data_IF_039390704064
#
_entry.id   IF_039390704064
#
_cell.length_a   1.000
_cell.length_b   1.000
_cell.length_c   1.000
_cell.angle_alpha   90.00
_cell.angle_beta   90.00
_cell.angle_gamma   90.00
#
_symmetry.space_group_name_H-M   'P 1'
#
loop_
_entity.id
_entity.type
_entity.pdbx_description
1 polymer ?
#
# COMPACT_ATOMS: atom_id res chain seq x y z
N UNK A 1 26.03 28.68 4.07
CA UNK A 1 24.96 27.31 3.46
C UNK A 1 23.91 26.66 4.47
N UNK A 2 22.78 27.39 3.97
CA UNK A 2 21.94 26.69 3.97
C UNK A 2 21.57 24.99 4.01
N UNK A 3 21.21 24.24 5.69
CA UNK A 3 20.73 23.25 5.50
C UNK A 3 19.82 22.82 4.35
N UNK A 4 19.72 21.93 3.47
CA UNK A 4 18.79 21.29 3.06
C UNK A 4 17.39 21.10 3.53
N UNK A 5 16.38 21.18 2.52
CA UNK A 5 15.31 21.26 3.08
C UNK A 5 14.61 19.37 3.84
N UNK A 6 13.91 19.28 4.39
CA UNK A 6 14.24 17.90 5.25
C UNK A 6 13.00 17.19 4.07
N UNK A 7 12.04 17.92 3.30
CA UNK A 7 11.36 17.34 1.94
C UNK A 7 12.19 16.90 0.77
N UNK A 8 13.47 17.74 0.63
CA UNK A 8 14.81 17.63 -0.29
C UNK A 8 15.19 16.18 0.04
N UNK A 9 15.57 16.04 1.61
CA UNK A 9 16.36 15.00 2.09
C UNK A 9 15.76 13.76 1.73
N UNK A 10 14.23 13.86 1.95
CA UNK A 10 13.34 12.36 1.53
C UNK A 10 13.23 12.55 0.21
N UNK A 11 12.58 13.09 -0.53
CA UNK A 11 12.63 12.68 -1.53
C UNK A 11 13.96 12.18 -2.41
N UNK A 12 15.16 12.61 -2.20
CA UNK A 12 16.39 11.73 -2.57
C UNK A 12 16.47 10.40 -2.29
N UNK A 13 16.38 10.44 -0.56
CA UNK A 13 16.45 8.85 -0.29
C UNK A 13 15.46 7.73 -1.26
N UNK A 14 14.14 8.47 -1.19
CA UNK A 14 13.07 7.75 -1.70
C UNK A 14 13.56 7.75 -3.39
N UNK A 15 13.69 8.65 -3.80
CA UNK A 15 14.16 8.19 -5.83
C UNK A 15 15.27 7.56 -5.94
N UNK A 16 16.23 7.66 -5.13
CA UNK A 16 17.22 6.97 -5.31
C UNK A 16 17.69 5.77 -4.62
N UNK A 17 16.48 5.26 -3.56
CA UNK A 17 16.67 3.44 -3.36
C UNK A 17 16.41 2.55 -4.55
N UNK A 18 17.13 1.78 -3.89
CA UNK A 18 17.05 0.26 -4.94
C UNK A 18 17.16 -0.99 -4.53
N UNK A 19 16.51 -1.69 -4.88
CA UNK A 19 16.20 -3.31 -4.48
C UNK A 19 17.91 -3.57 -3.69
N UNK A 20 18.65 -3.63 -4.23
CA UNK A 20 19.87 -3.88 -4.04
C UNK A 20 20.63 -3.01 -2.85
N UNK A 21 20.22 -1.35 -2.32
CA UNK A 21 20.62 -1.19 -1.69
C UNK A 21 19.32 -1.84 0.08
N UNK A 22 18.55 -2.27 0.14
CA UNK A 22 17.77 -3.13 1.05
C UNK A 22 18.68 -4.27 1.66
N UNK A 23 18.53 -4.36 2.37
CA UNK A 23 19.25 -5.58 3.47
C UNK A 23 18.22 -6.82 3.16
N UNK A 24 18.65 -8.11 3.36
CA UNK A 24 18.02 -9.29 2.41
C UNK A 24 16.41 -9.40 3.53
N UNK A 25 17.43 -9.70 4.59
CA UNK A 25 16.30 -9.57 6.03
C UNK A 25 14.67 -8.59 5.75
N UNK A 26 15.33 -7.30 5.18
CA UNK A 26 14.47 -6.25 5.31
C UNK A 26 13.55 -6.42 3.68
N UNK A 27 13.89 -6.83 3.01
CA UNK A 27 13.34 -7.33 1.98
C UNK A 27 11.99 -8.65 2.25
N UNK A 28 13.12 -9.72 2.83
CA UNK A 28 11.91 -10.69 3.56
C UNK A 28 10.81 -10.67 4.37
N UNK A 29 11.10 -9.32 5.15
CA UNK A 29 10.27 -9.08 6.22
C UNK A 29 9.08 -8.05 5.74
N UNK A 30 9.15 -7.54 4.63
CA UNK A 30 8.54 -6.42 3.71
C UNK A 30 7.57 -7.34 3.41
N UNK A 31 7.76 -8.58 2.66
CA UNK A 31 7.06 -8.98 1.43
C UNK A 31 5.76 -10.26 2.56
N UNK A 32 6.65 -10.92 3.79
CA UNK A 32 5.83 -10.79 4.95
C UNK A 32 5.00 -10.07 5.78
N UNK A 33 5.01 -9.14 5.58
CA UNK A 33 3.63 -8.02 6.21
C UNK A 33 2.58 -7.49 4.74
N UNK A 34 3.38 -7.89 3.87
CA UNK A 34 2.44 -7.40 2.57
C UNK A 34 1.38 -8.65 2.59
N UNK A 35 1.86 -9.91 2.85
CA UNK A 35 1.34 -11.34 2.92
C UNK A 35 0.33 -11.13 3.88
N UNK A 36 0.56 -10.80 5.11
CA UNK A 36 0.16 -10.22 6.49
C UNK A 36 -0.95 -9.28 6.11
N UNK A 37 -0.67 -8.30 5.18
CA UNK A 37 -1.94 -7.15 5.01
C UNK A 37 -2.60 -7.81 3.87
N UNK A 38 -2.28 -8.60 2.96
CA UNK A 38 -3.55 -9.33 1.91
C UNK A 38 -4.16 -10.00 2.76
N UNK A 39 -3.73 -10.95 3.70
CA UNK A 39 -4.46 -11.99 4.17
C UNK A 39 -5.53 -11.32 5.33
N UNK A 40 -5.24 -10.20 6.04
CA UNK A 40 -6.17 -9.28 6.69
C UNK A 40 -7.33 -8.41 5.49
N UNK A 41 -6.45 -8.31 4.65
CA UNK A 41 -7.89 -7.45 4.07
C UNK A 41 -8.74 -8.70 3.00
N UNK A 42 -8.68 -9.67 2.87
CA UNK A 42 -8.94 -10.66 2.43
C UNK A 42 -10.46 -10.85 3.43
N UNK A 43 -9.58 -11.29 4.88
CA UNK A 43 -10.77 -11.58 5.65
C UNK A 43 -11.61 -10.09 6.11
N UNK A 44 -11.07 -9.01 5.80
CA UNK A 44 -11.91 -7.76 6.07
C UNK A 44 -13.47 -8.11 5.31
N UNK A 45 -13.07 -8.02 3.58
CA UNK A 45 -13.51 -8.57 2.48
C UNK A 45 -14.55 -9.53 2.81
N UNK A 46 -14.38 -10.92 3.17
CA UNK A 46 -15.31 -11.66 3.76
C UNK A 46 -16.23 -11.33 4.56
N UNK A 47 -16.03 -10.21 5.74
CA UNK A 47 -17.18 -9.64 6.70
C UNK A 47 -17.89 -8.67 6.14
N UNK A 48 -17.66 -8.13 4.93
CA UNK A 48 -18.35 -7.37 3.95
C UNK A 48 -18.04 -5.69 4.38
N UNK A 49 -16.90 -5.43 5.29
CA UNK A 49 -16.59 -4.45 6.05
C UNK A 49 -15.98 -2.76 4.65
N UNK A 50 -15.81 -3.31 2.79
CA UNK A 50 -15.69 -2.52 2.91
C UNK A 50 -16.99 -2.06 1.44
N UNK A 51 -18.05 -2.37 1.96
CA UNK A 51 -19.75 -2.75 0.88
C UNK A 51 -19.95 -1.29 1.15
N UNK A 52 -20.12 -0.70 1.82
CA UNK A 52 -20.55 0.44 1.53
C UNK A 52 -19.29 2.25 1.20
N UNK A 53 -18.18 1.66 1.02
CA UNK A 53 -17.48 2.50 0.47
C UNK A 53 -17.04 1.76 -1.29
N UNK A 54 -17.18 0.50 -1.53
CA UNK A 54 -17.44 0.35 -2.87
C UNK A 54 -18.53 0.77 -3.67
N UNK A 55 -19.85 0.68 -2.94
CA UNK A 55 -20.80 1.26 -3.91
C UNK A 55 -21.23 2.65 -3.78
N UNK A 56 -19.88 3.51 -2.82
CA UNK A 56 -20.11 5.04 -2.79
C UNK A 56 -19.18 5.27 -3.82
N UNK A 57 -17.66 4.92 -4.26
CA UNK A 57 -16.52 5.07 -5.05
C UNK A 57 -17.55 4.40 -6.96
N UNK A 58 -17.70 3.19 -6.57
CA UNK A 58 -18.37 2.79 -8.20
C UNK A 58 -19.38 3.53 -8.45
N UNK A 59 -20.15 4.82 -7.69
CA UNK A 59 -21.05 5.71 -8.23
C UNK A 59 -20.43 7.24 -8.09
N UNK A 60 -18.91 7.40 -8.03
CA UNK A 60 -18.73 8.35 -7.91
C UNK A 60 -17.17 8.48 -9.38
N UNK A 61 -16.81 7.54 -9.78
CA UNK A 61 -15.66 7.51 -10.29
C UNK A 61 -15.66 6.12 -11.11
N UNK A 62 -16.44 5.55 -11.44
CA UNK A 62 -16.36 4.04 -12.25
C UNK A 62 -15.17 3.28 -12.63
N UNK A 63 -15.39 2.82 -13.04
CA UNK A 63 -14.18 1.29 -13.58
C UNK A 63 -12.74 2.04 -13.67
N UNK A 64 -11.83 1.23 -13.38
CA UNK A 64 -9.98 1.44 -13.56
C UNK A 64 -9.65 0.24 -13.66
N UNK A 65 -7.89 0.39 -13.38
CA UNK A 65 -7.58 -0.88 -13.91
C UNK A 65 -6.31 -1.07 -12.54
N UNK A 66 -6.92 -0.49 -11.63
CA UNK A 66 -6.14 -1.14 -9.95
C UNK A 66 -6.72 -1.97 -9.83
N UNK A 67 -6.09 -2.95 -9.28
CA UNK A 67 -6.65 -4.04 -8.27
C UNK A 67 -6.58 -3.81 -6.46
N UNK A 68 -8.24 -4.41 -5.78
CA UNK A 68 -8.21 -4.11 -4.39
C UNK A 68 -8.47 -5.54 -4.09
N UNK A 69 -7.69 -5.90 -3.02
CA UNK A 69 -8.02 -7.03 -2.02
C UNK A 69 -9.21 -7.82 -2.56
N UNK A 70 -9.41 -9.25 -2.52
CA UNK A 70 -10.83 -9.75 -2.75
C UNK A 70 -11.64 -9.65 -3.34
N UNK A 71 -11.88 -8.25 -4.63
CA UNK A 71 -12.21 -8.23 -5.92
C UNK A 71 -11.99 -8.70 -6.92
N UNK A 72 -13.28 -8.81 -7.97
CA UNK A 72 -12.57 -8.83 -9.23
C UNK A 72 -12.83 -7.71 -9.80
N UNK A 73 -13.39 -6.71 -9.53
CA UNK A 73 -13.40 -5.58 -10.25
C UNK A 73 -12.54 -4.64 -9.87
N UNK A 74 -11.88 -4.15 -11.38
CA UNK A 74 -10.80 -3.00 -11.11
C UNK A 74 -11.37 -1.63 -10.65
N UNK A 75 -10.35 -0.60 -9.98
CA UNK A 75 -10.96 0.42 -9.50
C UNK A 75 -9.79 1.66 -9.94
N UNK A 76 -10.04 2.67 -9.79
CA UNK A 76 -9.20 4.22 -10.50
C UNK A 76 -7.92 3.91 -9.16
N UNK A 77 -6.90 4.50 -9.62
CA UNK A 77 -6.04 4.40 -8.52
C UNK A 77 -5.64 5.09 -7.40
N UNK A 78 -6.61 5.79 -7.14
CA UNK A 78 -6.50 6.25 -6.05
C UNK A 78 -8.09 5.78 -5.05
N UNK A 79 -8.69 5.25 -5.59
CA UNK A 79 -10.14 4.20 -5.01
C UNK A 79 -9.20 3.10 -4.74
N UNK A 80 -8.52 2.76 -5.22
CA UNK A 80 -7.97 1.45 -5.36
C UNK A 80 -6.90 1.40 -3.65
N UNK A 81 -6.56 2.03 -4.03
CA UNK A 81 -5.10 2.78 -2.90
C UNK A 81 -6.53 2.53 -1.55
N UNK A 82 -7.23 3.46 -1.34
CA UNK A 82 -8.11 3.95 -0.48
C UNK A 82 -8.96 2.58 -0.08
N UNK A 83 -8.92 1.96 -0.79
CA UNK A 83 -10.44 0.08 -0.69
C UNK A 83 -9.18 -0.80 -0.04
N UNK A 84 -7.80 -0.99 -0.75
CA UNK A 84 -6.81 -1.60 0.02
C UNK A 84 -6.56 -1.17 1.48
N UNK A 85 -6.42 0.25 1.46
CA UNK A 85 -5.73 0.67 2.78
C UNK A 85 -6.97 0.04 3.92
N UNK A 86 -8.32 0.72 3.80
CA UNK A 86 -9.43 0.12 4.22
C UNK A 86 -9.63 -1.46 4.77
N UNK A 87 -9.35 -2.38 4.07
CA UNK A 87 -9.61 -3.75 3.99
C UNK A 87 -8.44 -4.33 4.63
N UNK A 88 -7.18 -3.54 4.57
CA UNK A 88 -6.16 -4.11 5.39
C UNK A 88 -6.83 -3.69 7.06
N UNK A 89 -6.69 -2.48 7.06
CA UNK A 89 -6.47 -1.75 8.76
C UNK A 89 -8.05 -2.38 9.27
N UNK A 90 -9.05 -2.90 8.71
CA UNK A 90 -10.71 -2.92 9.00
C UNK A 90 -10.66 -4.04 10.31
N UNK A 91 -9.96 -4.79 10.44
CA UNK A 91 -9.97 -5.80 11.87
C UNK A 91 -8.68 -5.22 12.95
N UNK A 92 -8.03 -4.42 12.26
CA UNK A 92 -6.89 -3.94 13.40
C UNK A 92 -6.00 -5.06 13.46
N UNK A 93 -5.97 -6.00 12.40
CA UNK A 93 -4.42 -7.18 13.00
C UNK A 93 -3.57 -6.81 11.74
N UNK A 94 -3.41 -5.75 11.26
CA UNK A 94 -1.96 -5.29 10.73
C UNK A 94 -1.33 -4.99 11.28
N UNK A 95 0.29 -4.85 11.17
CA UNK A 95 1.24 -4.32 11.95
C UNK A 95 1.28 -2.86 12.65
N UNK A 96 2.28 -3.26 13.50
CA UNK A 96 2.33 -1.42 14.33
C UNK A 96 3.07 -1.38 14.41
N UNK A 97 3.67 -0.21 14.43
CA UNK A 97 4.80 0.85 14.74
C UNK A 97 5.08 1.17 15.99
N UNK A 98 5.10 0.74 17.24
CA UNK A 98 4.88 1.30 18.35
C UNK A 98 5.57 2.44 18.69
N UNK A 99 6.21 3.24 18.36
CA UNK A 99 6.95 4.29 18.68
C UNK A 99 6.35 5.14 17.81
N UNK A 100 5.80 5.39 16.46
CA UNK A 100 5.05 6.13 15.96
C UNK A 100 3.84 6.21 16.21
N UNK A 101 3.09 5.17 16.63
CA UNK A 101 1.81 4.61 16.59
C UNK A 101 1.07 4.95 15.44
N UNK A 102 1.28 3.87 14.52
CA UNK A 102 0.99 4.15 13.36
C UNK A 102 1.12 2.72 12.96
N UNK A 103 -0.29 2.34 11.93
CA UNK A 103 -0.21 0.86 10.96
C UNK A 103 0.40 1.07 9.80
N UNK A 104 1.93 0.63 9.23
CA UNK A 104 2.59 1.22 7.83
C UNK A 104 2.16 0.28 6.52
N UNK A 105 1.98 -0.95 7.04
CA UNK A 105 0.96 -1.24 5.79
C UNK A 105 0.07 -1.13 4.98
N UNK A 106 -1.10 -0.71 6.05
CA UNK A 106 -2.40 -0.49 5.69
C UNK A 106 -1.96 0.81 4.23
N UNK A 107 -1.39 1.73 4.80
CA UNK A 107 -0.72 2.96 3.81
C UNK A 107 -0.03 3.13 2.85
N UNK A 108 1.20 2.44 3.22
CA UNK A 108 2.25 2.59 2.66
C UNK A 108 2.28 0.91 1.35
N UNK A 109 1.76 -0.16 1.26
CA UNK A 109 1.40 -0.58 0.70
C UNK A 109 0.36 -0.71 -0.48
N UNK A 110 -0.56 0.07 0.09
CA UNK A 110 -1.79 -0.30 -0.74
C UNK A 110 -2.05 1.36 -1.69
N UNK A 111 -0.80 2.11 -1.06
CA UNK A 111 -0.52 3.37 -1.67
C UNK A 111 0.71 2.66 -2.89
N UNK A 112 1.54 1.96 -2.67
CA UNK A 112 2.87 1.28 -3.59
C UNK A 112 2.10 0.64 -4.22
N UNK A 113 1.20 -0.28 -4.23
CA UNK A 113 0.33 -1.27 -4.85
C UNK A 113 -0.47 -0.67 -6.52
N UNK A 114 -0.83 0.42 -5.57
CA UNK A 114 -2.03 1.07 -6.58
C UNK A 114 -0.78 1.84 -7.53
N UNK A 115 0.11 2.23 -7.40
CA UNK A 115 1.60 3.24 -8.41
C UNK A 115 1.98 1.98 -8.98
N UNK A 116 2.36 0.87 -8.86
CA UNK A 116 3.17 -0.24 -9.52
C UNK A 116 2.01 -0.96 -10.41
N UNK A 117 0.97 -0.76 -10.67
CA UNK A 117 -0.45 -1.01 -11.40
C UNK A 117 -0.40 0.11 -12.23
N UNK A 118 -0.62 1.33 -12.29
CA UNK A 118 -0.59 2.16 -12.95
C UNK A 118 0.40 2.97 -13.70
N UNK A 119 1.98 1.89 -13.16
CA UNK A 119 2.86 2.91 -13.82
C UNK A 119 3.63 1.44 -15.02
N UNK A 120 2.96 0.42 -14.13
CA UNK A 120 3.22 -1.35 -15.14
C UNK A 120 4.76 -1.71 -14.09
N UNK A 121 5.26 -1.12 -12.97
CA UNK A 121 6.21 -1.41 -12.48
C UNK A 121 6.23 -2.92 -12.48
N UNK A 122 7.28 -3.77 -11.82
CA UNK A 122 7.45 -5.08 -11.66
C UNK A 122 8.30 -5.02 -9.87
N UNK A 123 7.80 -6.16 -9.84
CA UNK A 123 7.44 -6.55 -8.04
C UNK A 123 8.39 -6.48 -7.05
N UNK A 124 9.74 -6.02 -7.71
CA UNK A 124 10.63 -5.67 -6.61
C UNK A 124 10.67 -4.03 -6.65
N UNK A 125 9.97 -3.47 -7.62
CA UNK A 125 9.94 -2.08 -7.45
C UNK A 125 8.88 -1.46 -6.77
N UNK A 126 7.85 -2.86 -6.47
CA UNK A 126 6.15 -2.36 -5.42
C UNK A 126 7.06 -2.57 -4.00
N UNK A 127 8.07 -3.63 -3.46
CA UNK A 127 8.49 -3.91 -2.71
C UNK A 127 9.36 -2.91 -1.99
N UNK A 128 10.34 -2.28 -3.07
CA UNK A 128 11.36 -1.08 -2.81
C UNK A 128 10.06 -0.10 -2.40
N UNK A 129 9.37 0.40 -2.76
CA UNK A 129 8.53 1.59 -2.94
C UNK A 129 7.55 1.34 -0.82
N UNK A 130 7.25 0.35 -0.91
CA UNK A 130 6.49 -0.28 -0.11
C UNK A 130 7.64 0.12 1.11
N UNK A 131 8.75 -0.32 0.73
CA UNK A 131 10.05 -0.26 2.36
C UNK A 131 10.51 0.92 2.85
N UNK A 132 10.78 2.20 1.35
CA UNK A 132 10.77 3.29 1.23
C UNK A 132 9.98 4.27 1.95
#
# INVERSE_FOLDING_TARGET
>A
MTAPAIADVLAQFVCGLTPADIPAVVMERARHLILDGIGTGIAARARGMDEAFVAALTSLAGAGACSVVGHAERFQPRDAALLNGLLIHSLEFDDTHMGAVLHPTATAFAAALAAAEMTGAADDALVTAYVA
#
